data_IF_031302241923
#
_entry.id   IF_031302241923
#
_cell.length_a   1.000
_cell.length_b   1.000
_cell.length_c   1.000
_cell.angle_alpha   90.00
_cell.angle_beta   90.00
_cell.angle_gamma   90.00
#
_symmetry.space_group_name_H-M   'P 1'
#
loop_
_entity.id
_entity.type
_entity.pdbx_description
1 polymer ?
#
# COMPACT_ATOMS: atom_id res chain seq x y z
N UNK A 1 -15.38 -5.42 -13.83
CA UNK A 1 -13.80 -5.10 -14.10
C UNK A 1 -12.85 -4.87 -13.06
N UNK A 2 -12.79 -5.83 -12.14
CA UNK A 2 -12.24 -6.50 -11.51
C UNK A 2 -11.39 -7.50 -11.19
N UNK A 3 -11.57 -8.67 -11.94
CA UNK A 3 -11.82 -9.56 -12.40
C UNK A 3 -9.97 -10.62 -12.69
N UNK A 4 -9.17 -9.26 -12.87
CA UNK A 4 -8.03 -10.03 -13.23
C UNK A 4 -6.48 -9.25 -12.40
N UNK A 5 -7.34 -8.75 -11.14
CA UNK A 5 -5.96 -8.40 -10.37
C UNK A 5 -6.08 -8.52 -9.11
N UNK A 6 -5.10 -9.69 -8.50
CA UNK A 6 -5.15 -10.50 -7.27
C UNK A 6 -4.43 -9.17 -6.42
N UNK A 7 -5.09 -8.59 -5.53
CA UNK A 7 -4.50 -7.44 -5.25
C UNK A 7 -3.86 -7.58 -4.12
N UNK A 8 -3.78 -9.18 -3.43
CA UNK A 8 -3.31 -10.17 -2.22
C UNK A 8 -3.65 -9.48 -0.99
N UNK A 9 -4.70 -9.17 -0.82
CA UNK A 9 -5.06 -8.39 0.59
C UNK A 9 -4.63 -8.80 1.80
N UNK A 10 -4.67 -10.16 1.62
CA UNK A 10 -4.63 -11.60 3.01
C UNK A 10 -3.18 -11.13 3.14
N UNK A 11 -2.78 -11.19 2.30
CA UNK A 11 -0.65 -11.51 2.25
C UNK A 11 -0.58 -9.86 2.61
N UNK A 12 -0.94 -8.49 2.76
CA UNK A 12 -1.11 -7.54 2.78
C UNK A 12 -1.13 -7.50 4.69
N UNK A 13 -1.90 -7.97 4.60
CA UNK A 13 -2.74 -7.85 6.44
C UNK A 13 -1.77 -8.80 6.95
N UNK A 14 -0.90 -10.19 6.18
CA UNK A 14 -0.38 -10.95 7.22
C UNK A 14 0.91 -10.43 7.39
N UNK A 15 1.42 -9.53 6.29
CA UNK A 15 2.66 -9.07 6.44
C UNK A 15 2.77 -7.45 7.16
N UNK A 16 1.56 -6.94 7.49
CA UNK A 16 1.41 -5.69 8.48
C UNK A 16 1.26 -6.40 10.19
N UNK A 17 0.48 -7.47 10.27
CA UNK A 17 0.58 -8.45 11.64
C UNK A 17 2.19 -9.10 12.13
N UNK A 18 2.93 -9.64 11.19
CA UNK A 18 3.85 -10.30 11.28
C UNK A 18 5.09 -8.84 11.56
N UNK A 19 5.10 -7.72 10.57
CA UNK A 19 5.89 -6.64 10.90
C UNK A 19 5.53 -5.90 12.37
N UNK A 20 4.36 -5.90 12.59
CA UNK A 20 3.74 -5.02 13.81
C UNK A 20 3.77 -3.82 13.73
N UNK A 21 3.33 -3.48 11.77
CA UNK A 21 3.27 -2.26 11.66
C UNK A 21 2.19 -1.69 12.47
N UNK A 22 2.32 -0.23 12.49
CA UNK A 22 1.47 0.26 12.90
C UNK A 22 1.32 1.73 12.24
N UNK A 23 1.59 2.41 11.29
CA UNK A 23 1.69 2.64 10.21
C UNK A 23 2.08 2.82 8.84
N UNK A 24 0.96 2.15 8.13
CA UNK A 24 1.27 1.52 6.61
C UNK A 24 0.71 2.40 5.67
N UNK A 25 1.73 2.58 4.97
CA UNK A 25 1.50 3.62 3.49
C UNK A 25 1.19 2.92 2.24
N UNK A 26 0.08 2.92 1.49
CA UNK A 26 -0.63 2.35 0.44
C UNK A 26 -0.40 3.15 -0.75
N UNK A 27 0.45 2.95 -2.08
CA UNK A 27 0.49 3.84 -3.21
C UNK A 27 -0.33 2.66 -4.25
N UNK A 28 -1.43 3.25 -5.06
CA UNK A 28 -2.14 2.80 -5.95
C UNK A 28 -1.89 3.34 -7.09
N UNK A 29 -2.18 2.64 -7.94
CA UNK A 29 -1.51 3.04 -9.96
C UNK A 29 -3.02 3.90 -9.88
N UNK A 30 -3.46 5.07 -11.15
CA UNK A 30 -4.48 5.40 -10.85
C UNK A 30 -5.71 4.55 -11.62
N UNK A 31 -5.48 3.33 -12.21
CA UNK A 31 -6.75 2.60 -12.14
C UNK A 31 -7.68 1.82 -10.80
N UNK A 32 -6.06 2.03 -10.33
CA UNK A 32 -7.00 1.68 -8.70
C UNK A 32 -7.28 2.66 -7.55
N UNK A 33 -7.04 3.98 -7.67
CA UNK A 33 -7.18 4.79 -7.03
C UNK A 33 -8.81 4.91 -6.37
N UNK A 34 -9.64 4.38 -7.83
CA UNK A 34 -10.85 4.42 -7.27
C UNK A 34 -11.50 3.42 -6.33
N UNK A 35 -10.67 2.03 -6.61
CA UNK A 35 -10.81 1.01 -5.32
C UNK A 35 -10.08 1.35 -3.84
N UNK A 36 -9.64 2.54 -3.59
CA UNK A 36 -8.55 2.92 -2.81
C UNK A 36 -9.36 2.73 -1.46
N UNK A 37 -10.32 3.09 -1.56
CA UNK A 37 -11.01 3.13 -0.21
C UNK A 37 -11.97 2.22 -0.05
N UNK A 38 -12.10 1.07 -0.66
CA UNK A 38 -12.83 -0.28 -0.35
C UNK A 38 -11.49 -1.30 0.16
N UNK A 39 -10.11 -0.89 -0.22
CA UNK A 39 -8.85 -1.88 0.53
C UNK A 39 -8.27 -1.34 1.37
N UNK A 40 -8.72 -0.05 1.90
CA UNK A 40 -8.31 0.67 2.44
C UNK A 40 -9.56 -0.08 4.32
N UNK A 41 -10.59 0.06 3.82
CA UNK A 41 -11.69 -0.50 4.56
C UNK A 41 -11.40 -2.45 4.88
N UNK A 42 -11.18 -2.47 3.99
CA UNK A 42 -10.97 -4.11 4.52
C UNK A 42 -9.56 -4.41 4.95
N UNK A 43 -8.63 -4.04 4.71
CA UNK A 43 -7.17 -3.94 5.86
C UNK A 43 -7.18 -3.24 7.23
N UNK A 44 -8.62 -2.48 7.68
CA UNK A 44 -8.16 -1.78 8.59
C UNK A 44 -9.80 -2.65 9.56
N UNK A 45 -10.18 -3.51 8.63
CA UNK A 45 -11.73 -4.08 9.71
C UNK A 45 -10.44 -5.55 10.20
N UNK A 46 -9.33 -5.58 9.43
CA UNK A 46 -8.10 -7.03 10.17
C UNK A 46 -7.62 -6.51 11.25
N UNK A 47 -7.00 -5.36 10.89
CA UNK A 47 -5.77 -4.41 11.46
C UNK A 47 -5.92 -2.89 11.55
N UNK A 48 -5.50 -3.05 13.26
CA UNK A 48 -6.04 -1.58 13.87
C UNK A 48 -4.74 -0.43 13.58
N UNK A 49 -4.43 -0.62 12.56
CA UNK A 49 -3.25 0.66 11.87
C UNK A 49 -3.62 1.59 11.35
N UNK A 50 -2.53 2.95 11.46
CA UNK A 50 -2.95 4.18 10.64
C UNK A 50 -2.33 3.72 9.38
N UNK A 51 -3.46 3.91 8.00
CA UNK A 51 -3.39 4.53 6.58
C UNK A 51 -3.12 5.75 6.13
N UNK A 52 -1.91 5.61 5.22
CA UNK A 52 -1.32 7.01 5.03
C UNK A 52 -1.89 6.40 3.49
N UNK A 53 -2.49 6.98 2.43
CA UNK A 53 -2.80 6.58 1.04
C UNK A 53 -1.82 7.69 0.54
N UNK A 54 -0.54 7.33 -0.50
CA UNK A 54 0.13 7.88 -1.35
C UNK A 54 -0.95 8.31 -2.78
N UNK A 55 -1.39 9.68 -2.59
CA UNK A 55 -1.80 10.14 -3.90
C UNK A 55 -1.14 11.56 -4.75
N UNK A 56 0.08 10.83 -4.66
CA UNK A 56 1.44 11.04 -5.87
C UNK A 56 1.24 11.11 -7.37
N UNK A 57 1.63 11.39 -8.12
CA UNK A 57 2.16 10.54 -9.50
C UNK A 57 3.08 9.95 -9.07
N UNK A 58 2.97 8.69 -9.92
CA UNK A 58 3.95 7.52 -9.59
C UNK A 58 5.01 7.63 -10.76
N UNK A 59 5.88 8.29 -11.18
CA UNK A 59 6.92 8.32 -12.00
C UNK A 59 8.00 7.49 -11.80
N UNK A 60 8.37 6.37 -10.80
CA UNK A 60 9.19 5.13 -10.78
C UNK A 60 9.47 5.02 -9.29
N UNK A 61 10.21 3.39 -9.51
CA UNK A 61 10.48 2.88 -7.75
C UNK A 61 11.80 3.43 -7.28
N UNK A 62 12.21 4.81 -7.70
CA UNK A 62 12.84 5.77 -6.89
C UNK A 62 12.77 6.85 -6.11
N UNK A 63 11.33 7.32 -6.73
CA UNK A 63 10.59 8.14 -5.46
C UNK A 63 9.45 7.42 -3.93
N UNK A 64 10.58 6.40 -3.48
CA UNK A 64 10.10 6.59 -2.08
C UNK A 64 10.76 7.37 -1.28
N UNK A 65 9.53 8.35 -1.17
CA UNK A 65 10.30 10.00 -0.69
C UNK A 65 10.48 9.96 0.47
N UNK A 66 12.25 10.85 0.94
CA UNK A 66 12.64 11.15 2.28
C UNK A 66 11.20 11.53 3.55
N UNK A 67 9.91 11.76 2.93
CA UNK A 67 8.63 12.22 3.72
C UNK A 67 8.14 11.01 4.29
N UNK A 68 8.04 9.79 3.59
CA UNK A 68 7.38 8.73 4.12
C UNK A 68 8.18 7.86 5.44
N UNK A 69 9.75 8.40 4.97
CA UNK A 69 10.12 7.98 6.34
C UNK A 69 10.52 8.81 7.48
N UNK A 70 9.83 10.26 6.84
CA UNK A 70 9.76 11.19 8.14
C UNK A 70 8.68 10.84 8.93
N UNK A 71 7.34 10.55 8.25
CA UNK A 71 5.95 10.02 8.50
C UNK A 71 6.35 9.30 9.66
N UNK A 72 7.68 8.34 9.56
CA UNK A 72 7.04 6.86 10.43
C UNK A 72 6.54 5.91 10.12
N UNK A 73 6.50 5.67 8.26
CA UNK A 73 5.84 4.58 7.94
C UNK A 73 6.82 3.51 8.55
N UNK A 74 6.03 1.89 8.82
CA UNK A 74 6.37 1.02 9.14
C UNK A 74 6.49 0.41 7.88
N UNK A 75 5.70 -0.02 7.22
CA UNK A 75 5.69 -0.64 5.65
C UNK A 75 4.76 0.55 4.65
N UNK A 76 5.67 -0.21 3.39
CA UNK A 76 5.09 0.59 2.23
C UNK A 76 4.79 -0.50 1.63
N UNK A 77 3.45 -0.17 0.59
CA UNK A 77 2.97 -1.00 -0.07
C UNK A 77 2.81 -1.10 -1.10
N UNK A 78 3.02 -1.06 -2.76
CA UNK A 78 2.63 -0.63 -3.52
C UNK A 78 1.96 -1.56 -4.29
N UNK A 79 1.10 -1.24 -5.53
CA UNK A 79 0.47 -2.15 -6.57
C UNK A 79 0.77 -1.64 -7.71
N UNK A 80 0.90 -2.57 -8.84
CA UNK A 80 0.88 -2.21 -10.38
C UNK A 80 2.16 -2.04 -10.37
N UNK A 81 3.80 -2.33 -10.09
CA UNK A 81 4.34 -2.02 -10.18
C UNK A 81 5.03 -4.00 -10.16
N UNK A 82 6.03 -3.96 -10.89
CA UNK A 82 6.46 -5.70 -11.12
C UNK A 82 8.33 -4.68 -10.02
N UNK A 83 8.25 -5.78 -8.88
CA UNK A 83 9.16 -5.59 -8.95
C UNK A 83 10.64 -5.35 -9.53
N UNK A 84 11.44 -3.82 -9.51
CA UNK A 84 12.54 -3.75 -10.25
C UNK A 84 13.64 -4.80 -9.66
N UNK A 85 13.22 -6.30 -10.37
CA UNK A 85 14.58 -7.15 -10.34
C UNK A 85 15.89 -6.31 -10.82
N UNK A 86 17.19 -6.16 -9.98
CA UNK A 86 18.23 -6.82 -10.80
C UNK A 86 18.62 -7.82 -11.33
#
# INVERSE_FOLDING_TARGET
MLANYDLEIKNVIARIKADNAKIVCLQFPDGLKPHAESIIAEIKKETPVTIITWLGSCWGACDVPLEVNRLGVDLLIQWGHSEWGH
#
